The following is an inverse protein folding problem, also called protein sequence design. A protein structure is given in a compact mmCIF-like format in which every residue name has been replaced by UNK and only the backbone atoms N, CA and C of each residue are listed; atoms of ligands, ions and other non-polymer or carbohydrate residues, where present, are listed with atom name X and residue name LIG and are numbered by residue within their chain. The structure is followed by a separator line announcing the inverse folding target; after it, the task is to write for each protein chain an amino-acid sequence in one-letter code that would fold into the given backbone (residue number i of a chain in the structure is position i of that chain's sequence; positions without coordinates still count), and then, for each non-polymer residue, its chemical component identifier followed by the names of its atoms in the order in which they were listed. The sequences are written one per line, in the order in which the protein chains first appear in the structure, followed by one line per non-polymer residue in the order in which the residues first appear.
data_IF_502133459729
#
_entry.id   IF_502133459729
#
_cell.length_a   1.000
_cell.length_b   1.000
_cell.length_c   1.000
_cell.angle_alpha   90.00
_cell.angle_beta   90.00
_cell.angle_gamma   90.00
#
_symmetry.space_group_name_H-M   'P 1'
#
loop_
_entity.id
_entity.type
_entity.pdbx_description
1 polymer ?
#
# COMPACT_ATOMS: atom_id res chain seq x y z
N UNK A 1 -18.27 -19.40 -13.89
CA UNK A 1 -18.26 -20.43 -12.32
C UNK A 1 -19.17 -19.46 -11.37
N UNK A 2 -19.58 -20.92 -10.36
CA UNK A 2 -20.20 -20.65 -9.18
C UNK A 2 -18.85 -20.70 -8.04
N UNK A 3 -19.22 -19.97 -7.51
CA UNK A 3 -18.00 -19.39 -6.28
C UNK A 3 -18.74 -18.95 -4.84
N UNK A 4 -18.68 -19.58 -3.70
CA UNK A 4 -18.47 -19.08 -2.15
C UNK A 4 -17.58 -18.40 -1.56
N UNK A 5 -18.40 -16.86 -1.56
CA UNK A 5 -17.86 -16.21 -1.04
C UNK A 5 -18.26 -15.66 0.67
N UNK A 6 -16.71 -15.77 1.36
CA UNK A 6 -16.65 -15.25 2.77
C UNK A 6 -16.13 -14.00 2.87
N UNK A 7 -17.10 -13.28 3.33
CA UNK A 7 -16.43 -11.79 3.14
C UNK A 7 -16.88 -10.69 4.15
N UNK A 8 -15.97 -10.23 4.85
CA UNK A 8 -15.89 -9.58 6.46
C UNK A 8 -16.82 -8.26 6.22
N UNK A 9 -17.89 -8.21 6.68
CA UNK A 9 -19.24 -7.08 7.04
C UNK A 9 -18.92 -6.67 8.28
N UNK A 10 -18.82 -5.25 8.69
CA UNK A 10 -18.22 -4.36 9.73
C UNK A 10 -18.71 -3.07 9.44
N UNK A 11 -20.13 -2.57 10.48
CA UNK A 11 -20.58 -1.27 10.08
C UNK A 11 -19.55 -0.20 10.69
N UNK A 12 -18.88 -0.48 11.27
CA UNK A 12 -17.79 0.94 11.48
C UNK A 12 -16.84 0.77 12.61
N UNK A 13 -15.93 1.30 13.24
CA UNK A 13 -14.33 0.83 13.97
C UNK A 13 -14.82 0.72 15.59
N UNK A 14 -16.43 0.93 15.84
CA UNK A 14 -16.71 0.03 17.08
C UNK A 14 -17.14 -1.21 16.59
N UNK A 15 -17.76 -1.18 15.30
CA UNK A 15 -18.68 -2.62 15.28
C UNK A 15 -17.64 -4.19 15.18
N UNK A 16 -17.35 -5.18 16.40
CA UNK A 16 -16.88 -6.03 15.98
C UNK A 16 -17.19 -7.53 15.33
N UNK A 17 -17.61 -6.78 13.84
CA UNK A 17 -17.79 -7.22 12.63
C UNK A 17 -17.58 -8.76 12.85
N UNK A 18 -17.97 -9.46 11.48
CA UNK A 18 -18.17 -11.04 11.19
C UNK A 18 -18.12 -11.44 9.42
N UNK A 19 -17.59 -12.32 9.53
CA UNK A 19 -17.87 -13.25 8.05
C UNK A 19 -19.06 -13.51 7.64
N UNK A 20 -19.47 -13.14 6.47
CA UNK A 20 -20.99 -13.36 5.96
C UNK A 20 -20.93 -14.06 4.41
N UNK A 21 -21.34 -14.94 4.45
CA UNK A 21 -21.63 -16.30 3.43
C UNK A 21 -22.07 -15.81 2.07
N UNK A 22 -21.73 -15.64 1.02
CA UNK A 22 -22.32 -15.12 -0.16
C UNK A 22 -22.02 -16.43 -1.10
N UNK A 23 -22.81 -16.62 -1.89
CA UNK A 23 -23.02 -17.26 -3.51
C UNK A 23 -23.09 -16.48 -4.40
N UNK A 24 -22.24 -17.20 -5.50
CA UNK A 24 -22.42 -16.26 -7.11
C UNK A 24 -22.17 -16.87 -7.97
N UNK A 25 -22.70 -16.93 -8.94
CA UNK A 25 -23.18 -18.05 -9.98
C UNK A 25 -22.82 -16.57 -11.64
N UNK A 26 -22.69 -17.64 -12.37
CA UNK A 26 -22.00 -17.03 -13.88
C UNK A 26 -20.82 -16.27 -13.56
N UNK A 27 -20.18 -16.17 -12.69
CA UNK A 27 -18.32 -15.62 -12.70
C UNK A 27 -18.18 -16.29 -14.03
N UNK A 28 -17.11 -14.93 -15.31
CA UNK A 28 -16.71 -15.15 -16.05
C UNK A 28 -15.37 -15.47 -15.32
N UNK A 29 -14.68 -15.83 -16.35
CA UNK A 29 -13.23 -16.58 -15.62
C UNK A 29 -12.16 -14.84 -16.21
N UNK A 30 -12.39 -14.43 -16.77
CA UNK A 30 -12.18 -13.05 -18.00
C UNK A 30 -12.45 -11.60 -16.91
N UNK A 31 -13.17 -12.40 -16.26
CA UNK A 31 -13.55 -10.75 -15.19
C UNK A 31 -12.39 -10.47 -14.32
N UNK A 32 -12.41 -9.67 -13.89
CA UNK A 32 -11.58 -8.81 -12.41
C UNK A 32 -11.90 -9.06 -11.23
N UNK A 33 -11.65 -9.24 -10.28
CA UNK A 33 -12.06 -9.69 -9.30
C UNK A 33 -13.17 -8.45 -8.34
N UNK A 34 -12.66 -7.13 -8.68
CA UNK A 34 -13.56 -6.13 -8.24
C UNK A 34 -14.87 -6.07 -9.04
N UNK A 35 -14.62 -6.38 -10.69
CA UNK A 35 -15.85 -6.26 -11.16
C UNK A 35 -16.91 -7.72 -10.67
N UNK A 36 -16.52 -9.08 -10.32
CA UNK A 36 -17.07 -9.42 -9.44
C UNK A 36 -17.76 -9.36 -8.54
N UNK A 37 -17.13 -8.30 -7.65
CA UNK A 37 -17.68 -7.55 -6.48
C UNK A 37 -19.01 -6.83 -6.96
N UNK A 38 -18.42 -6.01 -7.69
CA UNK A 38 -19.77 -5.45 -8.60
C UNK A 38 -20.82 -5.86 -8.53
N UNK A 39 -20.97 -7.32 -9.72
CA UNK A 39 -21.64 -7.77 -9.76
C UNK A 39 -22.97 -8.30 -8.51
N UNK A 40 -22.19 -9.02 -7.75
CA UNK A 40 -22.31 -9.53 -6.08
C UNK A 40 -23.27 -7.88 -5.75
N UNK A 41 -22.53 -6.93 -5.82
CA UNK A 41 -23.27 -5.77 -4.97
C UNK A 41 -24.77 -5.20 -5.95
N UNK A 42 -24.80 -5.69 -7.18
CA UNK A 42 -26.03 -5.28 -8.01
C UNK A 42 -27.02 -6.41 -7.48
N UNK A 43 -26.48 -7.78 -7.23
CA UNK A 43 -27.78 -8.72 -7.15
C UNK A 43 -27.75 -8.58 -5.56
N UNK A 44 -27.14 -7.75 -4.35
CA UNK A 44 -27.60 -7.47 -3.06
C UNK A 44 -28.46 -6.36 -2.72
N UNK A 45 -28.10 -5.39 -3.92
CA UNK A 45 -29.31 -4.07 -4.10
C UNK A 45 -30.23 -4.14 -4.84
N UNK A 46 -30.75 -4.97 -6.10
CA UNK A 46 -32.11 -5.99 -6.30
C UNK A 46 -32.85 -6.65 -5.32
N UNK A 47 -32.29 -7.71 -4.25
CA UNK A 47 -32.82 -7.85 -3.29
C UNK A 47 -33.08 -6.86 -2.15
N UNK A 48 -32.47 -6.02 -2.25
CA UNK A 48 -32.71 -5.24 -0.97
C UNK A 48 -32.54 -4.98 0.11
N UNK A 49 -31.13 -5.93 -0.02
CA UNK A 49 -30.10 -5.98 0.95
C UNK A 49 -28.73 -4.89 1.24
N UNK A 50 -27.90 -4.54 2.16
CA UNK A 50 -26.95 -3.83 2.01
C UNK A 50 -25.90 -4.27 1.42
N UNK A 51 -25.00 -3.41 0.24
CA UNK A 51 -24.03 -4.00 -1.01
C UNK A 51 -22.68 -3.61 0.27
N UNK A 52 -22.10 -4.71 -0.07
CA UNK A 52 -20.45 -4.75 0.55
C UNK A 52 -19.81 -3.43 0.33
N UNK A 53 -19.51 -2.57 0.95
CA UNK A 53 -18.57 -1.57 0.94
C UNK A 53 -16.55 -1.65 0.50
N UNK A 54 -16.66 -1.22 -0.43
CA UNK A 54 -14.98 -2.08 -0.89
C UNK A 54 -14.91 -0.36 -1.44
N UNK A 55 -13.23 -0.44 -1.48
CA UNK A 55 -12.45 0.61 -2.37
C UNK A 55 -11.91 0.31 -3.48
N UNK A 56 -12.41 1.20 -4.73
CA UNK A 56 -11.95 0.73 -5.98
C UNK A 56 -11.87 2.76 -6.68
N UNK A 57 -10.71 2.65 -7.73
CA UNK A 57 -10.68 3.96 -8.07
C UNK A 57 -10.08 3.84 -9.59
N UNK A 58 -8.83 3.35 -9.80
CA UNK A 58 -8.34 3.66 -10.91
C UNK A 58 -8.05 2.22 -11.82
N UNK A 59 -8.63 1.68 -11.10
CA UNK A 59 -8.94 -0.18 -11.62
C UNK A 59 -7.71 -0.88 -13.02
N UNK A 60 -6.58 0.01 -12.80
CA UNK A 60 -5.07 0.03 -13.58
C UNK A 60 -3.91 -0.50 -12.66
N UNK A 61 -4.30 -0.82 -11.33
CA UNK A 61 -3.40 -1.11 -10.46
C UNK A 61 -2.03 -0.04 -9.90
N UNK A 62 -3.01 1.53 -9.91
CA UNK A 62 -2.09 2.14 -10.27
C UNK A 62 -2.14 3.56 -8.88
N UNK A 63 -3.28 3.18 -8.29
CA UNK A 63 -4.00 3.69 -7.44
C UNK A 63 -3.59 3.54 -5.95
N UNK A 64 -3.44 2.22 -5.64
CA UNK A 64 -3.35 1.37 -4.59
C UNK A 64 -4.70 1.28 -3.49
N UNK A 65 -6.07 2.16 -4.16
CA UNK A 65 -7.41 1.86 -3.92
C UNK A 65 -7.76 0.40 -3.27
N UNK A 66 -7.62 -0.44 -4.02
CA UNK A 66 -8.40 -1.67 -4.26
C UNK A 66 -7.79 -2.75 -3.28
N UNK A 67 -7.30 -2.34 -2.15
CA UNK A 67 -6.10 -3.13 -1.05
C UNK A 67 -7.22 -3.96 -0.42
N UNK A 68 -7.21 -4.85 -0.60
CA UNK A 68 -8.22 -6.45 0.20
C UNK A 68 -7.03 -7.61 0.15
N UNK A 69 -7.79 -8.05 1.46
CA UNK A 69 -7.00 -9.60 1.59
C UNK A 69 -7.48 -10.47 1.39
N UNK A 70 -7.06 -11.55 0.04
CA UNK A 70 -7.74 -12.93 -0.18
C UNK A 70 -7.11 -13.82 -0.05
N UNK A 71 -8.05 -14.76 0.82
CA UNK A 71 -7.67 -16.15 1.18
C UNK A 71 -6.00 -16.03 1.96
N UNK A 72 -5.84 -14.95 2.87
CA UNK A 72 -4.95 -14.48 3.50
C UNK A 72 -3.40 -14.15 2.36
N UNK A 73 -4.24 -13.58 1.61
CA UNK A 73 -2.79 -12.89 0.89
C UNK A 73 -3.03 -11.08 0.36
N UNK A 74 -2.67 -10.42 0.33
CA UNK A 74 -2.64 -8.89 0.21
C UNK A 74 -2.50 -9.26 -1.15
N UNK A 75 -3.70 -8.59 -1.57
CA UNK A 75 -3.89 -8.45 -3.48
C UNK A 75 -4.46 -9.82 -4.43
N UNK A 76 -4.24 -11.31 -2.65
CA UNK A 76 -4.76 -12.65 -3.87
C UNK A 76 -3.54 -13.22 -4.44
N UNK A 77 -3.73 -14.51 -5.11
CA UNK A 77 -2.72 -15.35 -5.16
C UNK A 77 -1.71 -14.95 -6.05
N UNK A 78 -2.20 -13.55 -6.92
CA UNK A 78 -1.30 -13.11 -8.18
C UNK A 78 0.09 -12.22 -7.67
N UNK A 79 0.92 -12.31 -8.11
CA UNK A 79 2.05 -11.88 -8.03
C UNK A 79 2.76 -10.26 -8.67
N UNK A 80 3.01 -9.56 -7.91
CA UNK A 80 3.49 -8.38 -8.63
C UNK A 80 2.28 -7.41 -9.47
N UNK A 81 0.77 -7.71 -8.95
CA UNK A 81 -0.72 -7.12 -9.39
C UNK A 81 -1.16 -6.85 -7.83
N UNK A 82 -2.01 -6.02 -8.28
CA UNK A 82 -3.01 -5.51 -7.08
C UNK A 82 -4.25 -5.70 -7.68
N UNK A 83 -5.27 -6.29 -6.63
CA UNK A 83 -6.68 -6.66 -6.77
C UNK A 83 -7.33 -6.33 -7.62
N UNK A 84 -7.53 -5.21 -8.12
CA UNK A 84 -8.25 -4.76 -9.35
C UNK A 84 -7.58 -4.97 -11.04
N UNK A 85 -6.38 -6.29 -10.75
CA UNK A 85 -5.55 -6.41 -11.73
C UNK A 85 -6.27 -8.41 -11.92
N UNK A 86 -6.53 -8.95 -11.09
CA UNK A 86 -6.51 -9.86 -10.38
C UNK A 86 -7.73 -10.87 -11.25
N UNK A 87 -7.72 -11.68 -11.44
CA UNK A 87 -8.58 -11.88 -12.58
C UNK A 87 -8.91 -13.13 -12.03
N UNK A 88 -10.43 -13.61 -12.14
CA UNK A 88 -11.77 -14.87 -12.08
C UNK A 88 -10.83 -16.46 -12.50
N UNK A 89 -10.36 -16.09 -13.48
CA UNK A 89 -9.28 -17.42 -13.96
C UNK A 89 -8.97 -18.12 -12.60
N UNK A 90 -8.17 -17.13 -11.81
CA UNK A 90 -7.30 -17.41 -10.97
C UNK A 90 -8.29 -18.37 -9.90
N UNK A 91 -9.24 -18.57 -9.84
CA UNK A 91 -9.53 -19.05 -9.32
C UNK A 91 -10.56 -20.50 -9.86
N UNK A 92 -10.71 -21.45 -9.05
CA UNK A 92 -11.98 -22.87 -9.84
C UNK A 92 -13.25 -22.88 -9.71
N UNK A 93 -14.01 -23.42 -10.36
CA UNK A 93 -15.27 -23.09 -10.19
C UNK A 93 -15.67 -24.54 -8.89
N UNK A 94 -16.50 -23.70 -7.51
CA UNK A 94 -16.97 -24.59 -6.47
C UNK A 94 -15.88 -23.80 -5.35
N UNK A 95 -14.88 -23.05 -5.63
CA UNK A 95 -14.19 -22.34 -4.77
C UNK A 95 -14.69 -21.29 -3.45
N UNK A 96 -13.98 -21.65 -2.45
CA UNK A 96 -14.46 -20.99 -1.55
C UNK A 96 -13.53 -19.76 -1.36
N UNK A 97 -13.57 -18.66 -1.33
CA UNK A 97 -12.80 -17.04 -1.57
C UNK A 97 -13.51 -16.47 -0.21
N UNK A 98 -12.15 -16.22 0.65
CA UNK A 98 -12.08 -15.53 1.80
C UNK A 98 -11.94 -13.98 1.67
N UNK A 99 -12.23 -12.97 1.85
CA UNK A 99 -11.91 -11.43 1.48
C UNK A 99 -12.14 -10.92 3.14
N UNK A 100 -11.16 -10.25 3.33
CA UNK A 100 -10.95 -9.28 4.10
C UNK A 100 -10.10 -7.67 4.03
N UNK A 101 -10.83 -7.17 4.96
CA UNK A 101 -9.93 -5.89 4.89
C UNK A 101 -8.16 -5.92 5.58
N UNK A 102 -7.63 -5.12 4.55
CA UNK A 102 -6.24 -5.03 5.30
C UNK A 102 -6.47 -3.98 6.61
N UNK A 103 -6.45 -4.66 7.76
CA UNK A 103 -6.77 -4.17 8.98
C UNK A 103 -5.46 -4.47 10.11
N UNK A 104 -4.38 -3.15 10.45
CA UNK A 104 -3.98 -3.22 11.23
C UNK A 104 -4.28 -1.79 12.46
N UNK A 105 -3.77 -1.78 13.28
CA UNK A 105 -4.25 -0.67 14.44
C UNK A 105 -4.02 0.43 13.87
N UNK A 106 -3.05 1.31 12.69
CA UNK A 106 -2.84 2.47 12.07
C UNK A 106 -3.91 2.49 10.72
N UNK A 107 -4.44 1.08 10.39
CA UNK A 107 -5.91 1.06 9.33
C UNK A 107 -7.21 0.56 9.38
N UNK A 108 -8.02 1.39 10.86
CA UNK A 108 -9.07 1.03 11.53
C UNK A 108 -9.98 0.97 10.35
N UNK A 109 -10.93 -0.26 10.60
CA UNK A 109 -12.43 -0.15 9.15
C UNK A 109 -12.92 0.85 9.45
N UNK A 110 -13.18 1.48 8.32
CA UNK A 110 -14.47 2.25 8.13
C UNK A 110 -15.98 1.38 7.57
N UNK A 111 -15.90 0.80 7.33
CA UNK A 111 -16.91 -0.14 6.54
C UNK A 111 -16.47 -1.43 5.88
N UNK A 112 -17.03 -2.68 6.19
CA UNK A 112 -16.68 -3.74 5.81
C UNK A 112 -15.07 -4.50 5.40
N UNK A 113 -14.94 -3.37 3.88
CA UNK A 113 -13.61 -4.13 3.64
C UNK A 113 -12.69 -2.35 3.59
N UNK A 114 -13.29 -1.47 3.61
CA UNK A 114 -12.54 -0.23 3.75
C UNK A 114 -12.39 0.64 4.93
N UNK A 115 -10.89 0.40 4.76
CA UNK A 115 -10.29 1.38 6.13
C UNK A 115 -9.54 2.37 5.81
N UNK A 116 -9.77 3.30 6.96
CA UNK A 116 -8.82 4.58 7.15
C UNK A 116 -7.47 4.31 7.34
N UNK A 117 -6.87 4.98 5.37
CA UNK A 117 -5.17 4.82 5.38
C UNK A 117 -4.57 6.58 5.44
N UNK A 118 -5.19 7.48 6.69
CA UNK A 118 -4.80 8.59 6.65
C UNK A 118 -3.50 9.06 7.23
N UNK A 119 -3.55 7.41 8.04
CA UNK A 119 -1.96 7.57 8.66
C UNK A 119 -0.96 7.77 7.51
N UNK A 120 -0.91 6.68 6.43
CA UNK A 120 -0.18 7.17 5.36
C UNK A 120 0.13 8.29 5.22
N UNK A 121 -1.29 9.15 5.00
CA UNK A 121 -0.86 10.57 4.46
C UNK A 121 -0.47 11.40 5.31
N UNK A 122 -0.66 11.30 6.77
CA UNK A 122 0.55 11.92 7.86
C UNK A 122 1.95 11.76 7.46
N UNK A 123 2.13 10.74 7.24
CA UNK A 123 3.43 10.20 7.18
C UNK A 123 3.95 11.06 6.00
N UNK A 124 3.20 10.91 4.51
CA UNK A 124 4.03 11.87 3.24
C UNK A 124 4.15 13.38 3.49
N UNK A 125 2.83 13.85 4.62
CA UNK A 125 2.94 15.17 4.73
C UNK A 125 4.01 15.64 5.62
N UNK A 126 4.86 14.73 6.22
CA UNK A 126 5.75 14.74 7.42
C UNK A 126 7.18 15.12 6.98
N UNK A 127 6.91 14.17 5.33
CA UNK A 127 8.64 14.66 5.03
C UNK A 127 8.25 14.69 3.72
N UNK A 128 7.43 13.26 2.53
CA UNK A 128 7.30 13.14 1.74
C UNK A 128 7.60 13.81 0.38
N UNK A 129 7.95 15.45 0.52
CA UNK A 129 8.37 16.19 -0.27
C UNK A 129 9.28 16.80 -0.92
N UNK A 130 9.41 17.77 -1.81
CA UNK A 130 10.95 18.43 -1.83
C UNK A 130 10.43 20.05 -1.77
N UNK A 131 11.77 20.69 -1.71
CA UNK A 131 11.72 22.10 -1.46
C UNK A 131 11.74 22.45 -3.50
N UNK A 132 11.24 23.48 -3.62
CA UNK A 132 11.41 23.94 -4.87
C UNK A 132 12.56 24.52 -4.84
N UNK A 133 13.80 24.45 -6.04
CA UNK A 133 15.02 25.46 -5.93
C UNK A 133 14.41 26.52 -6.51
N UNK A 134 15.05 27.64 -5.93
CA UNK A 134 14.29 29.12 -6.20
C UNK A 134 15.89 30.05 -6.46
N UNK A 135 17.04 29.47 -6.76
CA UNK A 135 18.23 30.09 -6.78
C UNK A 135 18.58 30.82 -8.20
N UNK A 136 17.20 30.65 -9.03
CA UNK A 136 16.82 31.53 -10.14
C UNK A 136 18.10 31.41 -11.29
N UNK A 137 18.63 30.55 -10.74
CA UNK A 137 19.82 30.06 -11.94
C UNK A 137 19.30 28.44 -13.06
N UNK A 138 19.36 28.91 -14.33
CA UNK A 138 19.45 27.28 -15.19
C UNK A 138 20.75 26.59 -14.87
N UNK A 139 20.15 25.15 -14.60
CA UNK A 139 21.28 24.27 -14.59
C UNK A 139 22.24 24.49 -15.90
N UNK A 140 23.50 24.47 -15.84
CA UNK A 140 24.19 24.22 -17.31
C UNK A 140 23.67 23.05 -18.21
N UNK A 141 24.08 23.42 -19.06
CA UNK A 141 24.14 22.28 -20.20
C UNK A 141 24.78 20.82 -19.87
N UNK A 142 26.03 21.03 -19.22
CA UNK A 142 26.85 20.13 -19.00
C UNK A 142 27.33 19.80 -17.57
N UNK A 143 26.07 19.95 -16.87
CA UNK A 143 26.03 19.87 -15.52
C UNK A 143 26.19 18.42 -14.98
N UNK A 144 26.96 17.99 -14.55
CA UNK A 144 27.09 15.98 -14.13
C UNK A 144 25.52 15.63 -13.83
N UNK A 145 25.12 14.79 -14.74
CA UNK A 145 24.27 14.29 -14.28
C UNK A 145 23.76 13.14 -13.06
N UNK A 146 22.34 12.76 -12.86
CA UNK A 146 22.88 12.08 -11.98
C UNK A 146 23.00 10.74 -12.10
N UNK A 147 24.15 10.38 -11.10
CA UNK A 147 24.13 8.79 -12.14
C UNK A 147 23.35 7.69 -12.06
N UNK A 148 23.13 6.92 -13.63
CA UNK A 148 22.34 6.37 -13.93
C UNK A 148 21.54 5.46 -12.62
N UNK A 149 22.76 4.77 -11.95
CA UNK A 149 22.36 3.43 -11.04
C UNK A 149 21.53 4.18 -9.84
N UNK A 150 21.82 5.51 -9.36
CA UNK A 150 20.90 6.18 -8.07
C UNK A 150 19.45 6.73 -8.92
N UNK A 151 19.73 7.03 -10.23
CA UNK A 151 18.38 7.44 -11.00
C UNK A 151 17.43 6.19 -10.92
N UNK A 152 17.77 4.95 -11.64
CA UNK A 152 16.96 3.97 -11.20
C UNK A 152 16.53 2.91 -10.45
N UNK A 153 17.71 3.29 -8.97
CA UNK A 153 16.61 3.90 -7.25
C UNK A 153 15.72 4.14 -7.42
N UNK A 154 16.33 5.40 -7.58
CA UNK A 154 14.80 6.02 -7.27
C UNK A 154 13.54 6.19 -7.75
N UNK A 155 13.38 5.88 -8.86
CA UNK A 155 12.58 5.84 -9.86
C UNK A 155 11.91 3.87 -9.44
N UNK A 156 12.31 3.03 -9.35
CA UNK A 156 12.07 1.84 -8.34
C UNK A 156 11.69 2.09 -7.27
N UNK A 157 12.20 3.18 -6.17
CA UNK A 157 11.25 3.57 -5.02
C UNK A 157 9.69 4.07 -5.16
N UNK A 158 10.07 4.78 -5.99
CA UNK A 158 8.89 6.16 -6.54
C UNK A 158 7.65 5.10 -6.97
N UNK A 159 8.06 3.85 -7.54
CA UNK A 159 7.01 3.00 -7.65
C UNK A 159 5.93 2.79 -6.74
N UNK A 160 6.36 2.72 -6.10
CA UNK A 160 5.04 2.86 -4.68
C UNK A 160 3.55 3.82 -4.88
N UNK A 161 2.64 2.79 -4.64
CA UNK A 161 1.08 3.20 -4.68
C UNK A 161 0.66 3.69 -3.85
N UNK A 162 1.43 3.47 -2.69
CA UNK A 162 0.84 3.53 -1.09
C UNK A 162 -0.37 2.40 -0.70
N UNK A 163 -0.72 1.30 -1.10
CA UNK A 163 -1.69 0.74 -1.16
C UNK A 163 -1.94 -0.26 0.10
N UNK A 164 -0.60 -0.28 0.67
CA UNK A 164 -1.15 -0.45 2.36
C UNK A 164 -0.62 -2.21 2.48
N UNK A 165 -0.09 -2.78 1.80
CA UNK A 165 -0.28 -4.24 1.39
C UNK A 165 1.19 -5.17 2.42
N UNK A 166 2.37 -3.76 2.30
CA UNK A 166 3.63 -4.40 3.33
C UNK A 166 2.99 -3.72 4.91
N UNK A 167 2.18 -3.21 5.05
CA UNK A 167 1.95 -3.35 6.48
C UNK A 167 0.61 -4.12 7.21
N UNK A 168 -0.14 -4.74 5.94
CA UNK A 168 -1.06 -5.40 6.15
C UNK A 168 -0.18 -7.18 6.15
N UNK A 169 0.45 -7.76 5.57
CA UNK A 169 1.38 -9.06 5.10
C UNK A 169 2.21 -9.06 6.66
N UNK A 170 2.66 -7.92 7.34
CA UNK A 170 3.62 -7.53 8.19
C UNK A 170 2.93 -7.97 9.58
N UNK A 171 3.57 -9.04 10.29
CA UNK A 171 3.36 -9.58 11.38
C UNK A 171 3.42 -8.73 12.64
N UNK A 172 3.81 -7.70 12.36
CA UNK A 172 4.01 -6.23 13.17
C UNK A 172 3.27 -5.35 13.04
N UNK A 173 2.40 -5.23 11.66
CA UNK A 173 2.14 -4.21 11.12
C UNK A 173 2.83 -2.64 10.25
N UNK A 174 4.20 -3.18 10.15
CA UNK A 174 5.10 -2.34 9.62
C UNK A 174 5.23 -1.62 9.14
N UNK A 175 5.23 -0.02 8.71
CA UNK A 175 5.22 1.04 7.66
C UNK A 175 6.76 1.36 7.07
N UNK A 176 7.85 0.60 7.45
CA UNK A 176 9.28 0.71 6.94
C UNK A 176 9.27 0.48 5.58
N UNK A 177 8.81 -0.39 4.72
CA UNK A 177 9.04 -0.47 3.48
C UNK A 177 8.45 1.10 2.66
N UNK A 178 7.23 1.22 3.43
CA UNK A 178 6.22 2.33 2.75
C UNK A 178 7.30 3.74 2.90
N UNK A 179 7.51 3.97 4.50
CA UNK A 179 8.41 4.78 4.38
C UNK A 179 9.66 5.26 4.01
N UNK A 180 10.19 3.94 3.85
CA UNK A 180 12.09 3.78 3.30
C UNK A 180 11.75 4.13 1.89
N UNK A 181 10.60 3.30 1.12
CA UNK A 181 10.96 3.70 -0.40
C UNK A 181 10.39 5.15 -0.78
N UNK A 182 9.76 6.19 0.07
CA UNK A 182 9.86 8.06 -0.53
C UNK A 182 10.85 8.10 0.07
N UNK A 183 12.11 7.84 1.52
CA UNK A 183 12.87 8.31 1.70
C UNK A 183 14.11 8.02 0.81
N UNK A 184 14.08 7.01 0.60
CA UNK A 184 15.32 6.51 -0.98
C UNK A 184 14.60 6.88 -1.87
N UNK A 185 13.45 7.07 -2.51
CA UNK A 185 13.45 8.16 -3.84
C UNK A 185 14.33 9.46 -3.86
N UNK A 186 14.09 10.12 -2.51
CA UNK A 186 14.32 11.87 -2.53
C UNK A 186 15.83 11.70 -2.27
N UNK A 187 16.39 10.84 -1.03
CA UNK A 187 17.76 10.89 -1.04
C UNK A 187 18.75 10.28 -2.14
N UNK A 188 18.43 9.61 -3.05
CA UNK A 188 18.63 9.27 -4.06
C UNK A 188 18.86 10.49 -5.36
N UNK A 189 18.39 11.43 -5.13
CA UNK A 189 18.11 12.37 -5.94
C UNK A 189 18.37 13.53 -5.72
N UNK A 190 19.62 14.63 -6.57
CA UNK A 190 19.50 16.41 -5.64
C UNK A 190 18.41 16.70 -5.16
N UNK A 191 17.36 17.06 -5.88
CA UNK A 191 15.93 17.82 -5.19
C UNK A 191 15.34 17.47 -4.03
N UNK A 192 15.92 16.56 -3.75
CA UNK A 192 15.55 15.80 -1.93
C UNK A 192 16.74 16.09 -1.13
N UNK A 193 17.75 16.57 -1.57
CA UNK A 193 18.96 16.26 -0.93
C UNK A 193 18.95 18.01 0.02
N UNK A 194 18.59 19.23 -0.18
CA UNK A 194 18.43 19.64 1.11
C UNK A 194 17.54 19.57 2.43
N UNK A 195 16.68 18.74 2.50
CA UNK A 195 15.25 17.95 2.85
C UNK A 195 15.97 16.93 3.68
N UNK A 196 16.63 16.21 3.41
CA UNK A 196 17.49 14.65 3.42
C UNK A 196 17.21 14.35 4.88
N UNK A 197 17.95 15.25 5.83
CA UNK A 197 18.27 14.56 7.06
C UNK A 197 16.60 14.82 7.82
N UNK A 198 15.78 16.17 7.80
CA UNK A 198 14.62 15.93 8.36
C UNK A 198 13.65 15.21 7.99
N UNK A 199 13.58 15.12 6.57
CA UNK A 199 12.85 13.93 5.90
C UNK A 199 12.95 12.54 6.91
N UNK A 200 14.26 12.10 6.90
CA UNK A 200 14.17 10.69 7.48
C UNK A 200 13.84 10.51 8.89
N UNK A 201 14.07 11.81 9.65
CA UNK A 201 13.75 12.13 11.30
C UNK A 201 12.01 12.19 11.19
N UNK A 202 11.89 12.98 10.02
CA UNK A 202 10.18 13.14 10.74
C UNK A 202 9.31 12.57 10.06
N UNK A 203 9.82 11.62 8.86
CA UNK A 203 8.88 10.48 8.70
C UNK A 203 8.72 9.40 9.92
N UNK A 204 9.79 9.00 10.24
CA UNK A 204 10.28 7.84 11.22
C UNK A 204 9.25 8.43 12.13
N UNK A 205 9.28 9.41 12.60
CA UNK A 205 8.72 9.58 14.19
C UNK A 205 7.34 9.09 13.96
N UNK A 206 6.78 10.55 12.67
CA UNK A 206 5.61 10.60 12.33
C UNK A 206 4.96 9.16 12.22
N UNK A 207 5.74 8.05 11.38
CA UNK A 207 5.36 6.43 11.61
C UNK A 207 5.38 6.02 13.25
N UNK A 208 5.80 6.70 13.88
CA UNK A 208 5.82 5.86 14.84
C UNK A 208 5.24 6.47 16.08
N UNK A 209 4.49 7.54 15.88
CA UNK A 209 3.40 8.03 16.36
C UNK A 209 1.84 7.46 15.85
N UNK A 210 1.71 7.17 14.45
CA UNK A 210 0.76 6.87 14.18
C UNK A 210 0.30 5.06 14.42
N UNK A 211 2.02 5.04 15.44
CA UNK A 211 1.20 3.13 16.15
C UNK A 211 1.68 2.35 15.36
N UNK A 212 1.98 2.18 14.03
CA UNK A 212 2.78 1.03 13.12
C UNK A 212 3.89 0.41 13.95
N UNK A 213 4.13 -0.64 13.59
CA UNK A 213 4.95 -1.99 14.58
C UNK A 213 5.89 -1.47 13.85
N UNK A 214 6.90 -2.18 15.18
CA UNK A 214 8.43 -2.14 14.90
C UNK A 214 8.48 -3.15 13.71
N UNK A 215 9.81 -2.82 12.57
CA UNK A 215 10.08 -3.98 11.72
C UNK A 215 11.26 -5.14 12.37
N UNK A 216 10.94 -6.09 11.78
CA UNK A 216 11.13 -7.63 12.25
C UNK A 216 11.88 -8.26 11.56
N UNK A 217 12.28 -7.99 10.20
CA UNK A 217 12.83 -8.15 9.17
C UNK A 217 12.36 -9.47 8.42
N UNK A 218 11.17 -9.68 8.46
CA UNK A 218 10.70 -10.90 8.25
C UNK A 218 10.73 -11.36 6.46
N UNK A 219 11.02 -10.07 6.07
CA UNK A 219 10.39 -9.88 3.93
C UNK A 219 9.34 -9.86 3.63
N UNK A 220 8.17 -10.21 4.37
CA UNK A 220 7.12 -10.30 3.69
C UNK A 220 6.41 -9.19 3.21
N UNK A 221 7.12 -7.87 3.81
CA UNK A 221 6.30 -6.90 2.65
C UNK A 221 7.28 -6.83 1.35
N UNK A 222 8.15 -6.89 1.09
CA UNK A 222 8.68 -6.75 -0.06
C UNK A 222 8.60 -7.87 -1.08
N UNK A 223 7.82 -9.27 -1.19
CA UNK A 223 7.19 -10.15 -1.87
C UNK A 223 5.81 -10.31 -1.81
N UNK A 224 4.77 -9.38 -1.14
CA UNK A 224 3.16 -9.07 -1.30
C UNK A 224 3.32 -7.63 -2.02
N UNK A 225 4.54 -6.81 -2.56
CA UNK A 225 4.21 -5.72 -2.80
C UNK A 225 3.83 -6.06 -4.64
N UNK A 226 2.71 -5.15 -4.81
CA UNK A 226 2.38 -5.60 -6.27
C UNK A 226 3.40 -4.23 -6.76
N UNK A 227 4.46 -3.44 -6.19
CA UNK A 227 5.25 -2.65 -7.37
C UNK A 227 6.76 -3.05 -7.06
N UNK A 228 6.89 -4.25 -6.33
CA UNK A 228 8.58 -4.92 -6.48
C UNK A 228 9.37 -3.99 -5.60
N UNK A 229 8.78 -3.14 -4.46
CA UNK A 229 9.70 -1.96 -3.76
C UNK A 229 10.45 -3.07 -2.99
N UNK A 230 12.18 -2.75 -2.97
CA UNK A 230 13.04 -3.90 -1.94
C UNK A 230 13.18 -3.43 -0.67
N UNK A 231 13.31 -4.59 0.36
CA UNK A 231 13.83 -4.80 1.62
C UNK A 231 15.37 -3.79 1.93
N UNK A 232 15.90 -3.26 0.32
CA UNK A 232 17.08 -2.12 0.88
C UNK A 232 17.14 -0.85 0.97
N UNK A 233 15.82 -0.39 0.41
CA UNK A 233 15.05 0.90 1.12
C UNK A 233 14.78 1.23 2.36
N UNK A 234 14.57 -0.11 3.34
CA UNK A 234 14.73 -0.06 4.77
C UNK A 234 16.63 -0.09 5.05
N UNK A 235 17.03 -0.62 4.29
CA UNK A 235 18.71 -0.60 5.00
C UNK A 235 19.11 1.13 4.62
N UNK A 236 18.78 1.67 3.54
CA UNK A 236 18.56 2.96 3.44
C UNK A 236 18.44 4.09 4.24
N UNK A 237 16.91 3.88 4.54
CA UNK A 237 16.50 4.82 5.32
C UNK A 237 17.37 4.90 6.97
N UNK A 238 17.34 3.46 7.42
CA UNK A 238 18.19 3.25 8.59
C UNK A 238 19.69 3.76 8.70
N UNK A 239 20.38 3.16 7.89
CA UNK A 239 21.51 4.27 7.35
C UNK A 239 21.19 5.86 7.65
N UNK A 240 20.74 6.73 6.54
CA UNK A 240 20.42 7.88 7.12
C UNK A 240 19.79 8.51 8.02
N UNK A 241 19.13 7.58 8.82
CA UNK A 241 18.44 8.12 9.97
C UNK A 241 19.48 7.97 11.06
N UNK A 242 20.56 6.96 11.09
CA UNK A 242 21.55 7.09 12.07
C UNK A 242 22.19 8.05 12.03
N UNK A 243 22.70 8.76 10.78
CA UNK A 243 23.35 9.92 9.82
C UNK A 243 23.01 10.62 10.33
N UNK A 244 21.05 11.41 10.14
CA UNK A 244 20.83 12.19 10.70
C UNK A 244 20.76 12.65 12.23
N UNK A 245 21.04 11.33 13.42
CA UNK A 245 20.43 11.72 14.30
C UNK A 245 21.55 12.31 14.42
N UNK A 246 22.87 11.79 14.73
CA UNK A 246 24.08 11.73 14.90
C UNK A 246 24.96 13.21 14.73
N UNK A 247 24.14 14.14 13.63
CA UNK A 247 24.10 15.50 13.05
C UNK A 247 23.53 16.19 13.31
N UNK A 248 21.75 15.98 14.24
CA UNK A 248 21.19 17.03 14.23
C UNK A 248 21.65 17.31 15.85
N UNK A 249 22.36 16.83 16.69
CA UNK A 249 22.55 17.44 17.82
C UNK A 249 23.56 18.43 18.18
N UNK A 250 23.55 19.20 16.70
CA UNK A 250 24.42 20.51 16.87
C UNK A 250 23.87 21.56 17.09
#
# INVERSE_FOLDING_TARGET
MRLNLKIWRQNGPQDKGSMADYQIDNVSPDMSFLEMLDVLNNDLIEKGEDPVAFDHDCREGICGMCSLYINGEAHGPGRGITTCQLHMRSFNDGDTIYIEPFRATAFPVIKDLMVDRSSFDRVIQAGGYVSVNTSGNTIDANAIPVPKADADKAFDAATCIGCGACVASCKNASAMLFVSAKVSQFSLLPQGQPEAKDRVLNMVKQMDEEGFGNCTNTGACEVECPKGISLENIARMNRDFLKASLTSEK
#
